data_IF_819278565100
#
_entry.id   IF_819278565100
#
_cell.length_a   1.000
_cell.length_b   1.000
_cell.length_c   1.000
_cell.angle_alpha   90.00
_cell.angle_beta   90.00
_cell.angle_gamma   90.00
#
_symmetry.space_group_name_H-M   'P 1'
#
loop_
_entity.id
_entity.type
_entity.pdbx_description
1 polymer ?
#
# COMPACT_ATOMS: atom_id res chain seq x y z
N UNK A 1 -9.74 8.67 5.86
CA UNK A 1 -8.45 8.73 5.79
C UNK A 1 -7.81 7.23 5.02
N UNK A 2 -7.98 6.79 3.43
CA UNK A 2 -7.68 5.96 2.93
C UNK A 2 -6.50 5.52 3.16
N UNK A 3 -5.06 5.99 3.92
CA UNK A 3 -3.85 6.16 4.29
C UNK A 3 -4.22 5.01 5.36
N UNK A 4 -5.02 5.23 6.65
CA UNK A 4 -5.28 5.04 7.51
C UNK A 4 -5.58 3.28 7.56
N UNK A 5 -6.36 2.89 6.79
CA UNK A 5 -6.62 1.22 6.13
C UNK A 5 -5.49 1.01 5.92
N UNK A 6 -4.73 1.30 4.81
CA UNK A 6 -3.17 1.14 4.86
C UNK A 6 -2.59 0.23 5.37
N UNK A 7 -2.18 1.65 6.19
CA UNK A 7 -1.23 1.05 7.27
C UNK A 7 -2.14 0.15 8.18
N UNK A 8 -2.84 0.51 8.86
CA UNK A 8 -3.68 -0.71 9.67
C UNK A 8 -3.67 -2.59 8.80
N UNK A 9 -4.13 -2.01 7.77
CA UNK A 9 -3.80 -2.95 6.97
C UNK A 9 -2.14 -4.24 7.05
N UNK A 10 -1.54 -3.15 6.55
CA UNK A 10 0.13 -3.62 6.59
C UNK A 10 0.96 -3.73 8.46
N UNK A 11 -0.02 -3.09 9.34
CA UNK A 11 -0.02 -3.62 10.59
C UNK A 11 -0.27 -5.11 11.07
N UNK A 12 -1.77 -5.34 10.84
CA UNK A 12 -1.91 -6.54 10.96
C UNK A 12 -1.54 -7.74 10.28
N UNK A 13 -0.52 -7.23 8.84
CA UNK A 13 -0.17 -8.48 8.06
C UNK A 13 0.87 -8.77 8.93
N UNK A 14 1.62 -7.98 9.83
CA UNK A 14 2.63 -8.22 10.65
C UNK A 14 2.43 -8.90 11.89
N UNK A 15 0.94 -8.76 11.95
CA UNK A 15 0.69 -9.54 13.27
C UNK A 15 0.05 -11.03 13.02
N UNK A 16 0.28 -11.12 11.48
CA UNK A 16 0.11 -12.81 11.05
C UNK A 16 -1.47 -12.64 10.88
N UNK A 17 -2.84 -11.85 10.98
CA UNK A 17 -4.15 -11.84 10.80
C UNK A 17 -4.41 -11.84 9.59
N UNK A 18 -3.78 -12.17 8.39
CA UNK A 18 -4.44 -12.04 7.45
C UNK A 18 -5.97 -12.09 6.81
N UNK A 19 -7.04 -12.45 7.71
CA UNK A 19 -8.09 -12.13 7.31
C UNK A 19 -8.72 -10.85 7.22
N UNK A 20 -8.14 -10.09 8.33
CA UNK A 20 -8.59 -8.86 9.04
C UNK A 20 -7.75 -7.73 7.96
N UNK A 21 -6.31 -8.33 7.66
CA UNK A 21 -5.97 -7.60 6.53
C UNK A 21 -5.96 -7.51 5.60
N UNK A 22 -6.84 -8.62 5.01
CA UNK A 22 -7.95 -8.60 3.92
C UNK A 22 -8.88 -7.48 3.85
N UNK A 23 -9.48 -7.60 4.73
CA UNK A 23 -10.66 -6.28 5.13
C UNK A 23 -10.73 -4.91 4.92
N UNK A 24 -9.42 -4.79 5.63
CA UNK A 24 -8.18 -3.57 5.65
C UNK A 24 -8.33 -2.64 4.18
N UNK A 25 -7.52 -3.83 3.64
CA UNK A 25 -7.21 -3.45 2.22
C UNK A 25 -8.67 -3.26 0.97
N UNK A 26 -9.95 -4.16 1.25
CA UNK A 26 -10.43 -3.66 0.57
C UNK A 26 -11.10 -2.46 1.01
N UNK A 27 -11.66 -2.15 2.16
CA UNK A 27 -11.79 -0.93 2.37
C UNK A 27 -10.81 0.28 2.14
N UNK A 28 -9.22 0.51 2.73
CA UNK A 28 -8.57 1.17 1.73
C UNK A 28 -8.92 1.13 0.17
N UNK A 29 -9.21 0.14 -0.62
CA UNK A 29 -8.88 0.75 -1.95
C UNK A 29 -10.78 0.91 -2.04
N UNK A 30 -11.75 0.27 -1.50
CA UNK A 30 -12.92 1.14 -1.40
C UNK A 30 -13.27 2.49 -1.48
N UNK A 31 -12.79 3.17 -0.31
CA UNK A 31 -12.49 4.65 0.09
C UNK A 31 -11.52 5.67 -0.65
N UNK A 32 -10.31 4.58 -1.64
CA UNK A 32 -9.49 5.11 -2.51
C UNK A 32 -9.65 4.26 -3.59
N UNK A 33 -10.20 4.36 -4.60
CA UNK A 33 -10.18 3.57 -6.08
C UNK A 33 -8.78 3.50 -6.53
N UNK A 34 -8.54 4.37 -6.78
CA UNK A 34 -7.03 4.93 -7.92
C UNK A 34 -5.97 4.76 -6.31
N UNK A 35 -6.11 4.12 -5.22
CA UNK A 35 -4.91 3.92 -4.57
C UNK A 35 -3.46 3.66 -5.14
N UNK A 36 -3.77 2.52 -6.08
CA UNK A 36 -2.30 1.27 -6.85
C UNK A 36 -1.67 2.31 -7.45
N UNK A 37 -2.81 3.03 -8.73
CA UNK A 37 -2.67 3.89 -9.75
C UNK A 37 -1.38 5.14 -8.88
N UNK A 38 -2.42 5.72 -8.06
CA UNK A 38 -0.96 6.84 -6.99
C UNK A 38 0.42 6.54 -6.53
N UNK A 39 0.21 5.28 -5.61
CA UNK A 39 1.86 5.02 -5.73
C UNK A 39 2.34 4.36 -6.86
N UNK A 40 2.14 4.14 -7.70
CA UNK A 40 2.94 3.66 -9.13
C UNK A 40 3.43 5.31 -9.74
N UNK A 41 2.34 6.05 -9.76
CA UNK A 41 3.14 7.47 -9.58
C UNK A 41 4.22 7.64 -8.72
N UNK A 42 3.81 7.78 -7.45
CA UNK A 42 4.90 8.32 -6.68
C UNK A 42 6.15 7.45 -6.63
N UNK A 43 5.87 6.13 -6.94
CA UNK A 43 7.32 5.49 -7.42
C UNK A 43 8.46 5.64 -8.75
N UNK A 44 7.61 5.86 -9.33
CA UNK A 44 7.87 6.76 -10.50
C UNK A 44 8.84 8.26 -10.40
N UNK A 45 7.96 8.80 -10.00
CA UNK A 45 8.77 10.30 -9.93
C UNK A 45 9.52 10.18 -8.57
N UNK A 46 9.39 9.56 -7.83
CA UNK A 46 10.60 8.67 -6.58
C UNK A 46 12.01 8.53 -7.50
N UNK A 47 12.21 7.83 -8.06
CA UNK A 47 12.72 7.03 -9.54
C UNK A 47 13.29 8.16 -10.17
N UNK A 48 12.59 8.93 -10.46
CA UNK A 48 13.46 10.06 -11.28
C UNK A 48 14.15 11.67 -10.79
N UNK A 49 13.69 11.64 -9.32
CA UNK A 49 14.24 12.23 -8.32
C UNK A 49 15.75 11.30 -7.70
N UNK A 50 15.79 10.44 -7.95
CA UNK A 50 17.19 9.71 -7.38
C UNK A 50 16.43 8.93 -6.04
N UNK A 51 15.63 9.23 -5.71
CA UNK A 51 14.84 9.27 -4.30
C UNK A 51 14.71 7.34 -4.04
N UNK A 52 15.40 6.43 -4.64
CA UNK A 52 15.21 4.99 -5.02
C UNK A 52 15.42 4.21 -3.59
N UNK A 53 15.25 4.85 -2.10
CA UNK A 53 15.06 4.35 -0.36
C UNK A 53 13.74 4.55 -0.66
N UNK A 54 13.06 5.78 -0.59
CA UNK A 54 11.53 5.90 -0.28
C UNK A 54 10.63 4.97 -1.39
N UNK A 55 11.74 5.00 -3.33
CA UNK A 55 10.54 4.64 -4.01
C UNK A 55 10.55 2.93 -3.55
N UNK A 56 11.59 2.44 -2.94
CA UNK A 56 11.05 0.87 -2.37
C UNK A 56 10.89 0.76 -1.34
N UNK A 57 10.45 1.80 -0.43
CA UNK A 57 9.52 1.10 0.83
C UNK A 57 7.91 1.58 -0.16
N UNK A 58 7.82 2.33 -1.49
CA UNK A 58 6.37 2.43 -1.63
C UNK A 58 5.91 1.25 -2.58
N UNK A 59 7.35 0.36 -2.94
CA UNK A 59 7.48 -1.09 -4.08
C UNK A 59 6.82 -1.73 -2.96
N UNK A 60 7.18 -2.35 -1.68
CA UNK A 60 7.26 -3.36 -1.26
C UNK A 60 5.73 -2.81 -0.37
N UNK A 61 5.00 -1.70 0.39
CA UNK A 61 3.75 -1.51 0.31
C UNK A 61 2.95 -1.99 -0.73
N UNK A 62 3.48 -1.35 -1.82
CA UNK A 62 2.40 -1.77 -3.26
C UNK A 62 2.34 -3.71 -3.43
N UNK A 63 3.51 -4.25 -3.27
CA UNK A 63 3.36 -6.01 -3.37
C UNK A 63 2.61 -5.85 -2.12
N UNK A 64 2.94 -5.87 -0.82
CA UNK A 64 1.81 -6.60 0.10
C UNK A 64 0.62 -6.09 -0.26
N UNK A 65 0.23 -4.86 -0.49
CA UNK A 65 -0.69 -4.82 -1.00
C UNK A 65 -1.79 -5.58 -1.91
N UNK A 66 -0.77 -5.67 -3.33
CA UNK A 66 -1.08 -6.51 -4.54
C UNK A 66 -1.43 -7.85 -3.95
N UNK A 67 -0.85 -8.78 -3.40
CA UNK A 67 -1.10 -9.88 -2.21
C UNK A 67 -2.13 -10.40 -1.98
N UNK A 68 -2.93 -9.01 -1.48
CA UNK A 68 -4.40 -9.50 -0.63
C UNK A 68 -5.61 -8.98 -0.93
N UNK A 69 -5.16 -8.90 -2.46
CA UNK A 69 -6.58 -8.71 -3.30
C UNK A 69 -6.78 -10.02 -3.84
#
# INVERSE_FOLDING_TARGET
MPNSYLEKAITVVNLNKHKEAKENFNLALKYKPNLIVEYEAIINALRKLGNNLRANEFEEKLKILKNYL
#
